data_IF_742904805465
#
_entry.id   IF_742904805465
#
_cell.length_a   1.000
_cell.length_b   1.000
_cell.length_c   1.000
_cell.angle_alpha   90.00
_cell.angle_beta   90.00
_cell.angle_gamma   90.00
#
_symmetry.space_group_name_H-M   'P 1'
#
loop_
_entity.id
_entity.type
_entity.pdbx_description
1 polymer ?
#
# COMPACT_ATOMS: atom_id res chain seq x y z
N UNK A 1 -8.28 -16.99 -29.96
CA UNK A 1 -7.73 -17.96 -28.42
C UNK A 1 -6.52 -17.66 -27.78
N UNK A 2 -5.05 -17.42 -28.81
CA UNK A 2 -4.12 -17.20 -28.75
C UNK A 2 -3.85 -15.37 -27.88
N UNK A 3 -4.87 -15.06 -28.61
CA UNK A 3 -4.93 -13.45 -28.19
C UNK A 3 -5.22 -13.29 -26.89
N UNK A 4 -6.28 -14.47 -26.90
CA UNK A 4 -7.34 -13.97 -25.10
C UNK A 4 -6.19 -14.79 -24.43
N UNK A 5 -5.50 -15.38 -24.92
CA UNK A 5 -4.41 -15.72 -23.38
C UNK A 5 -3.27 -14.52 -23.25
N UNK A 6 -2.69 -14.04 -23.86
CA UNK A 6 -1.62 -13.23 -24.23
C UNK A 6 -2.11 -12.14 -23.30
N UNK A 7 -3.78 -11.44 -23.48
CA UNK A 7 -4.68 -10.60 -22.25
C UNK A 7 -4.41 -10.91 -21.31
N UNK A 8 -4.91 -12.00 -20.74
CA UNK A 8 -4.51 -13.16 -19.31
C UNK A 8 -3.60 -12.82 -19.23
N UNK A 9 -2.54 -13.37 -19.15
CA UNK A 9 -1.50 -13.21 -19.47
C UNK A 9 -0.68 -11.70 -18.38
N UNK A 10 -1.34 -10.56 -19.50
CA UNK A 10 -0.44 -9.50 -19.51
C UNK A 10 -1.45 -8.88 -18.21
N UNK A 11 -2.96 -9.34 -17.77
CA UNK A 11 -3.74 -9.25 -16.90
C UNK A 11 -3.09 -9.38 -15.19
N UNK A 12 -2.92 -10.93 -15.81
CA UNK A 12 -2.41 -11.70 -14.59
C UNK A 12 -0.75 -10.95 -13.98
N UNK A 13 -0.04 -10.09 -15.08
CA UNK A 13 1.05 -9.62 -14.58
C UNK A 13 0.90 -8.58 -13.69
N UNK A 14 -0.10 -7.89 -14.39
CA UNK A 14 -0.60 -6.23 -13.82
C UNK A 14 -1.26 -6.60 -12.11
N UNK A 15 -1.93 -7.67 -12.21
CA UNK A 15 -2.42 -8.68 -11.11
C UNK A 15 -1.85 -8.69 -10.00
N UNK A 16 -0.38 -8.77 -10.52
CA UNK A 16 0.76 -9.67 -9.40
C UNK A 16 1.71 -8.11 -9.08
N UNK A 17 1.41 -7.15 -9.34
CA UNK A 17 1.93 -5.75 -8.67
C UNK A 17 1.93 -5.54 -7.24
N UNK A 18 2.84 -5.53 -6.64
CA UNK A 18 2.85 -5.71 -5.38
C UNK A 18 2.44 -7.10 -4.61
N UNK A 19 2.44 -8.28 -5.62
CA UNK A 19 2.16 -9.30 -4.83
C UNK A 19 3.15 -10.41 -4.94
N UNK A 20 4.45 -9.83 -4.78
CA UNK A 20 5.59 -10.10 -4.78
C UNK A 20 5.84 -10.44 -3.34
N UNK A 21 7.44 -10.61 -3.16
CA UNK A 21 8.23 -10.75 -1.74
C UNK A 21 8.01 -9.17 -1.28
N UNK A 22 7.65 -9.11 0.17
CA UNK A 22 7.15 -8.02 0.84
C UNK A 22 7.84 -7.76 2.14
N UNK A 23 8.59 -6.34 2.29
CA UNK A 23 9.42 -6.21 3.26
C UNK A 23 8.56 -4.91 4.08
N UNK A 24 9.30 -4.89 5.69
CA UNK A 24 9.34 -3.52 6.26
C UNK A 24 10.35 -3.35 6.39
N UNK A 25 10.24 -2.14 6.42
CA UNK A 25 11.91 -1.15 7.10
C UNK A 25 11.82 -1.57 8.75
N UNK A 26 12.74 -0.84 9.31
CA UNK A 26 13.01 -1.28 10.63
C UNK A 26 12.03 -0.04 11.13
N UNK A 27 11.89 0.86 10.80
CA UNK A 27 11.67 2.11 11.14
C UNK A 27 9.70 2.11 11.01
N UNK A 28 9.30 1.01 10.12
CA UNK A 28 7.65 0.84 10.33
C UNK A 28 7.62 -0.22 11.48
N UNK A 29 8.99 -1.22 11.57
CA UNK A 29 8.52 -2.31 12.56
C UNK A 29 9.06 -1.55 13.68
N UNK A 30 9.12 -0.24 13.92
CA UNK A 30 9.53 -0.02 15.37
C UNK A 30 8.41 1.16 15.43
N UNK A 31 7.74 1.40 14.89
CA UNK A 31 6.46 3.08 14.88
C UNK A 31 4.86 2.52 14.46
N UNK A 32 5.37 1.56 13.55
CA UNK A 32 3.90 1.29 13.37
C UNK A 32 3.41 -0.27 13.52
N UNK A 33 2.03 -0.26 13.96
CA UNK A 33 1.48 -1.79 14.56
C UNK A 33 1.16 -2.73 13.40
N UNK A 34 1.61 -3.74 13.82
CA UNK A 34 1.16 -4.64 12.86
C UNK A 34 0.19 -4.92 12.34
N UNK A 35 -1.09 -4.92 13.12
CA UNK A 35 -2.36 -4.72 12.25
C UNK A 35 -2.98 -3.75 11.22
N UNK A 36 -2.03 -2.63 11.55
CA UNK A 36 -2.24 -1.60 10.17
C UNK A 36 -1.08 -1.86 9.68
N UNK A 37 0.45 -2.24 9.26
CA UNK A 37 0.62 -2.18 8.11
C UNK A 37 0.20 -3.78 7.55
N UNK A 38 -0.25 -5.07 7.84
CA UNK A 38 -1.26 -5.42 7.13
C UNK A 38 -2.35 -4.86 6.56
N UNK A 39 -2.86 -4.27 7.13
CA UNK A 39 -4.12 -3.49 6.94
C UNK A 39 -3.89 -2.62 5.41
N UNK A 40 -2.22 -1.85 5.30
CA UNK A 40 -2.03 -1.28 4.52
C UNK A 40 -1.41 -1.86 3.41
N UNK A 41 -0.94 -3.29 3.75
CA UNK A 41 -0.77 -4.15 2.10
C UNK A 41 -2.04 -4.66 1.58
N UNK A 42 -3.27 -5.16 2.31
CA UNK A 42 -4.05 -5.30 1.76
C UNK A 42 -5.08 -4.56 1.30
N UNK A 43 -4.80 -3.05 1.66
CA UNK A 43 -5.34 -1.84 0.51
C UNK A 43 -4.60 -1.80 -0.75
N UNK A 44 -3.50 -1.84 -0.39
CA UNK A 44 -2.95 -1.42 -1.87
C UNK A 44 -3.27 -2.94 -2.79
N UNK A 45 -3.82 -4.12 -2.20
CA UNK A 45 -3.70 -5.34 -2.83
C UNK A 45 -5.19 -5.34 -3.44
N UNK A 46 -5.88 -4.57 -2.65
CA UNK A 46 -7.15 -5.07 -3.10
C UNK A 46 -7.93 -3.46 -3.61
N UNK A 47 -6.78 -2.27 -3.98
CA UNK A 47 -7.41 -1.08 -4.36
C UNK A 47 -8.21 -0.92 -6.08
N UNK A 48 -8.88 -0.18 -6.15
CA UNK A 48 -9.45 -1.01 -7.46
C UNK A 48 -9.24 0.70 -8.38
N UNK A 49 -8.45 0.14 -9.35
CA UNK A 49 -7.50 1.45 -9.84
C UNK A 49 -7.26 0.69 -11.73
N UNK A 50 -7.22 1.07 -12.55
CA UNK A 50 -6.85 0.52 -13.88
C UNK A 50 -5.14 -0.01 -14.31
N UNK A 51 -4.61 0.89 -13.30
CA UNK A 51 -3.54 0.67 -12.88
C UNK A 51 -2.74 0.91 -11.63
N UNK A 52 -2.13 0.07 -11.16
CA UNK A 52 -1.74 0.58 -9.59
C UNK A 52 0.04 1.40 -9.92
N UNK A 53 0.65 2.35 -9.40
CA UNK A 53 1.65 3.41 -9.50
C UNK A 53 2.74 2.34 -8.87
N UNK A 54 3.75 2.17 -9.19
CA UNK A 54 5.11 1.65 -8.17
C UNK A 54 4.54 2.29 -6.88
N UNK A 55 4.40 3.47 -6.67
CA UNK A 55 4.92 4.34 -5.65
C UNK A 55 3.30 4.44 -4.81
N UNK A 56 2.52 3.64 -3.69
CA UNK A 56 1.91 3.98 -3.20
C UNK A 56 1.65 4.86 -1.76
N UNK A 57 1.21 5.68 -1.11
CA UNK A 57 1.44 7.08 -0.17
C UNK A 57 0.52 6.62 0.48
N UNK A 58 0.87 6.89 1.81
CA UNK A 58 -0.29 6.36 3.18
C UNK A 58 -0.03 7.74 4.22
N UNK A 59 -0.75 8.53 4.05
CA UNK A 59 -0.68 9.38 5.22
C UNK A 59 -1.58 8.77 6.62
N UNK A 60 -0.66 8.78 7.85
CA UNK A 60 -1.25 8.12 9.07
C UNK A 60 -1.37 9.64 9.53
N UNK A 61 -2.75 9.67 10.33
CA UNK A 61 -3.10 10.33 11.41
C UNK A 61 -3.92 9.92 12.23
N UNK A 62 -3.40 10.07 14.04
CA UNK A 62 -4.04 10.10 15.16
C UNK A 62 -5.12 11.17 15.23
N UNK A 63 -6.36 10.71 16.00
CA UNK A 63 -7.52 10.78 15.42
C UNK A 63 -8.42 10.67 17.04
N UNK A 64 -8.95 11.59 17.74
CA UNK A 64 -9.74 10.92 18.59
C UNK A 64 -10.58 9.86 18.78
N UNK A 65 -11.33 9.80 17.50
CA UNK A 65 -11.82 8.17 17.24
C UNK A 65 -10.73 7.44 17.07
N UNK A 66 -9.68 6.97 16.90
CA UNK A 66 -8.57 6.40 16.55
C UNK A 66 -7.67 6.61 15.43
N UNK A 67 -7.32 5.79 14.18
CA UNK A 67 -6.49 5.65 13.16
C UNK A 67 -7.19 6.31 12.01
N UNK A 68 -6.83 7.48 11.22
CA UNK A 68 -7.33 8.03 10.18
C UNK A 68 -6.18 7.60 8.63
N UNK A 69 -6.19 6.90 7.97
CA UNK A 69 -5.79 6.66 7.10
C UNK A 69 -6.18 7.14 5.57
N UNK A 70 -4.97 7.78 4.74
CA UNK A 70 -5.49 8.40 3.55
C UNK A 70 -4.11 7.19 2.70
N UNK A 71 -4.66 6.88 1.51
CA UNK A 71 -4.34 6.04 0.66
C UNK A 71 -4.28 6.54 -0.87
N UNK A 72 -3.26 6.67 -1.60
CA UNK A 72 -2.87 7.80 -2.39
C UNK A 72 -1.96 7.00 -3.16
N UNK A 73 -2.39 7.39 -5.00
CA UNK A 73 -0.81 6.89 -5.68
C UNK A 73 -1.42 8.42 -7.03
N UNK A 74 -0.44 8.23 -7.64
CA UNK A 74 -0.02 9.64 -8.38
C UNK A 74 -0.80 9.62 -9.66
N UNK A 75 -0.21 8.08 -10.72
CA UNK A 75 -0.96 8.05 -11.64
C UNK A 75 -1.22 6.40 -11.87
N UNK A 76 -2.70 6.08 -12.42
CA UNK A 76 -3.65 7.50 -12.00
C UNK A 76 -4.45 8.04 -11.10
N UNK A 77 -4.93 8.91 -11.07
CA UNK A 77 -4.78 9.35 -9.34
C UNK A 77 -6.06 8.26 -9.27
N UNK A 78 -5.74 8.45 -7.81
CA UNK A 78 -6.51 7.26 -6.35
C UNK A 78 -6.02 8.09 -5.53
N UNK A 79 -7.52 8.08 -4.63
CA UNK A 79 -7.42 8.57 -3.20
C UNK A 79 -8.84 7.75 -2.32
N UNK A 80 -7.88 7.40 -1.56
CA UNK A 80 -9.61 5.97 -0.69
C UNK A 80 -8.83 6.71 1.00
N UNK A 81 -9.75 7.26 1.58
CA UNK A 81 -9.44 7.44 3.10
C UNK A 81 -10.74 5.89 3.98
N UNK A 82 -9.94 5.92 5.21
CA UNK A 82 -11.00 4.78 5.90
C UNK A 82 -10.46 5.43 7.57
N UNK A 83 -11.06 5.16 8.63
CA UNK A 83 -11.19 5.72 10.17
C UNK A 83 -11.29 4.27 10.39
N UNK A 84 -10.03 3.89 11.54
CA UNK A 84 -10.24 2.40 12.77
C UNK A 84 -10.41 3.03 13.47
N UNK A 85 -11.50 2.66 14.47
CA UNK A 85 -11.13 2.41 16.03
C UNK A 85 -10.33 1.82 16.50
N UNK A 86 -9.11 2.40 17.50
CA UNK A 86 -8.12 1.80 17.82
C UNK A 86 -7.88 2.77 19.14
N UNK A 87 -6.75 2.30 19.66
CA UNK A 87 -6.19 2.96 21.21
C UNK A 87 -4.29 3.34 20.86
N UNK A 88 -3.85 2.34 19.91
CA UNK A 88 -2.55 3.00 19.12
C UNK A 88 -2.09 3.16 18.41
N UNK A 89 -3.39 4.02 17.45
CA UNK A 89 -3.04 5.30 16.44
C UNK A 89 -2.11 6.08 16.61
N UNK A 90 -1.04 6.18 14.68
CA UNK A 90 -0.02 6.80 14.80
C UNK A 90 -0.40 8.01 13.76
N UNK A 91 0.89 8.83 14.04
CA UNK A 91 1.05 9.77 13.01
C UNK A 91 2.10 9.79 12.42
N UNK A 92 2.20 9.52 11.04
CA UNK A 92 2.85 8.81 10.25
C UNK A 92 2.82 8.74 8.67
N UNK A 93 4.25 9.08 7.98
CA UNK A 93 3.90 9.14 6.08
C UNK A 93 4.51 7.68 5.79
N UNK A 94 4.01 6.69 5.54
CA UNK A 94 4.68 5.44 4.85
C UNK A 94 4.41 5.37 3.34
N UNK A 95 5.52 4.80 2.34
CA UNK A 95 5.31 5.11 1.53
C UNK A 95 5.40 2.78 1.23
N UNK A 96 4.53 2.38 -0.12
CA UNK A 96 5.17 1.08 -0.42
C UNK A 96 5.33 1.27 -1.56
N UNK A 97 6.66 0.51 -2.13
CA UNK A 97 7.00 0.84 -3.20
C UNK A 97 7.15 -0.70 -3.69
N UNK A 98 6.70 -1.06 -5.28
CA UNK A 98 7.21 -1.99 -5.63
C UNK A 98 8.55 -2.18 -6.76
N UNK A 99 9.60 -2.31 -7.17
CA UNK A 99 10.73 -2.35 -7.35
C UNK A 99 10.87 -3.42 -8.53
N UNK A 100 9.80 -4.22 -8.66
CA UNK A 100 9.34 -5.24 -9.93
C UNK A 100 10.03 -6.87 -8.90
N UNK A 101 10.87 -6.15 -8.19
CA UNK A 101 11.55 -8.16 -7.47
C UNK A 101 10.86 -8.17 -5.76
N UNK A 102 10.91 -7.09 -5.35
CA UNK A 102 9.86 -6.95 -4.41
C UNK A 102 9.50 -6.15 -4.01
N UNK A 103 8.70 -5.77 -2.86
CA UNK A 103 7.44 -4.81 -2.36
C UNK A 103 7.88 -4.07 -1.20
N UNK A 104 8.44 -2.82 -0.69
CA UNK A 104 8.99 -2.35 0.65
C UNK A 104 8.03 -1.72 0.79
N UNK A 105 7.33 -1.44 1.84
CA UNK A 105 6.83 -0.28 2.78
C UNK A 105 7.81 0.00 4.02
N UNK A 106 7.97 1.85 3.82
CA UNK A 106 8.75 1.94 4.49
C UNK A 106 8.31 3.59 4.91
N UNK A 107 8.84 4.03 6.45
CA UNK A 107 8.62 5.55 6.73
C UNK A 107 9.12 6.44 5.64
N UNK A 108 8.29 7.71 4.77
CA UNK A 108 8.80 8.91 4.49
C UNK A 108 9.92 8.77 4.54
N UNK A 109 10.25 9.38 6.23
CA UNK A 109 11.36 9.93 6.35
C UNK A 109 12.94 8.71 5.93
N UNK A 110 12.81 7.87 5.50
CA UNK A 110 13.46 6.54 5.49
C UNK A 110 13.86 6.73 3.86
N UNK A 111 13.50 7.26 2.70
CA UNK A 111 13.32 7.22 1.51
C UNK A 111 14.47 7.98 0.83
#
# INVERSE_FOLDING_TARGET
>A
WDILRSLLFVKKEEAKMFDDQKFLTRGVMAEIPSWLTDLMWHMVLTMEVEGKDYLQVFKLTKTPAGQHIVHEQEQPPYRYELDVPCDDAVNAKVFVIDDLTHSTMLLAEEY
#
